data_IF_442186951790
#
_entry.id   IF_442186951790
#
_cell.length_a   1.000
_cell.length_b   1.000
_cell.length_c   1.000
_cell.angle_alpha   90.00
_cell.angle_beta   90.00
_cell.angle_gamma   90.00
#
_symmetry.space_group_name_H-M   'P 1'
#
loop_
_entity.id
_entity.type
_entity.pdbx_description
1 polymer ?
#
# COMPACT_ATOMS: atom_id res chain seq x y z
N UNK A 1 -53.55 40.47 36.51
CA UNK A 1 -53.62 39.99 35.38
C UNK A 1 -52.07 39.71 34.93
N UNK A 2 -51.78 39.03 33.97
CA UNK A 2 -50.20 38.16 33.61
C UNK A 2 -49.00 39.65 33.59
N UNK A 3 -47.97 38.52 33.99
CA UNK A 3 -47.57 37.76 32.76
C UNK A 3 -46.16 36.91 33.17
N UNK A 4 -46.06 35.68 32.35
CA UNK A 4 -44.62 34.58 32.64
C UNK A 4 -43.78 35.24 31.67
N UNK A 5 -42.41 35.21 32.14
CA UNK A 5 -41.47 35.23 30.82
C UNK A 5 -40.62 34.32 30.80
N UNK A 6 -41.28 33.50 29.95
CA UNK A 6 -40.06 31.95 29.76
C UNK A 6 -39.08 32.61 28.97
N UNK A 7 -38.10 31.83 29.72
CA UNK A 7 -36.48 31.86 29.72
C UNK A 7 -36.39 30.53 28.86
N UNK A 8 -36.59 30.45 27.19
CA UNK A 8 -36.17 29.52 26.32
C UNK A 8 -35.09 29.87 25.82
N UNK A 9 -33.20 29.56 25.86
CA UNK A 9 -32.86 29.44 24.85
C UNK A 9 -30.91 28.94 25.50
N UNK A 10 -31.34 27.98 26.33
CA UNK A 10 -29.35 28.07 26.44
C UNK A 10 -29.06 26.27 25.76
N UNK A 11 -29.99 25.51 25.48
CA UNK A 11 -29.83 24.48 24.44
C UNK A 11 -29.52 23.90 22.95
N UNK A 12 -30.07 25.10 22.43
CA UNK A 12 -30.15 24.91 20.88
C UNK A 12 -27.86 25.37 21.17
N UNK A 13 -27.20 25.91 21.40
CA UNK A 13 -26.12 26.53 21.20
C UNK A 13 -24.78 25.04 21.58
N UNK A 14 -25.43 24.45 22.74
CA UNK A 14 -24.91 23.16 23.05
C UNK A 14 -24.68 21.99 21.75
N UNK A 15 -25.44 21.59 21.80
CA UNK A 15 -26.32 20.41 20.21
C UNK A 15 -25.01 21.20 18.86
N UNK A 16 -24.80 21.99 18.44
CA UNK A 16 -24.00 22.83 17.47
C UNK A 16 -22.59 22.57 17.73
N UNK A 17 -21.97 23.09 19.14
CA UNK A 17 -20.54 22.52 19.66
C UNK A 17 -20.08 21.41 19.37
N UNK A 18 -21.22 20.50 20.02
CA UNK A 18 -20.65 18.82 20.40
C UNK A 18 -20.80 18.40 18.33
N UNK A 19 -21.53 18.69 17.52
CA UNK A 19 -21.73 18.25 16.26
C UNK A 19 -20.37 19.27 15.67
N UNK A 20 -20.19 20.06 16.01
CA UNK A 20 -18.79 20.55 14.84
C UNK A 20 -17.41 19.93 15.37
N UNK A 21 -17.13 19.56 16.57
CA UNK A 21 -16.29 18.56 17.07
C UNK A 21 -16.49 17.45 16.71
N UNK A 22 -17.40 16.96 16.30
CA UNK A 22 -17.16 15.45 15.31
C UNK A 22 -17.01 15.31 13.74
N UNK A 23 -17.77 17.00 13.46
CA UNK A 23 -17.22 16.77 12.20
C UNK A 23 -15.90 17.08 11.92
N UNK A 24 -15.11 17.94 12.66
CA UNK A 24 -13.59 18.13 12.81
C UNK A 24 -13.10 16.63 13.51
N UNK A 25 -13.72 16.06 13.87
CA UNK A 25 -12.73 14.57 14.03
C UNK A 25 -12.42 13.79 13.04
N UNK A 26 -13.90 13.86 12.24
CA UNK A 26 -14.08 13.13 11.05
C UNK A 26 -13.57 13.62 10.35
N UNK A 27 -13.37 14.99 9.41
CA UNK A 27 -12.51 15.07 8.52
C UNK A 27 -10.92 15.00 9.22
N UNK A 28 -10.51 15.36 10.57
CA UNK A 28 -9.43 14.91 11.01
C UNK A 28 -9.14 13.66 10.48
N UNK A 29 -9.60 12.40 10.50
CA UNK A 29 -9.60 11.28 10.57
C UNK A 29 -9.73 11.04 9.16
N UNK A 30 -10.34 11.62 8.04
CA UNK A 30 -10.09 11.33 6.76
C UNK A 30 -8.48 12.02 6.38
N UNK A 31 -8.37 13.13 6.43
CA UNK A 31 -7.24 13.80 6.26
C UNK A 31 -6.18 12.80 6.68
N UNK A 32 -5.97 11.83 7.37
CA UNK A 32 -4.77 10.62 8.09
C UNK A 32 -4.97 9.61 7.26
N UNK A 33 -5.81 9.73 5.96
CA UNK A 33 -5.91 8.20 5.33
C UNK A 33 -5.12 8.32 3.87
N UNK A 34 -4.71 9.55 3.49
CA UNK A 34 -3.82 10.15 2.51
C UNK A 34 -2.36 10.01 2.22
N UNK A 35 -1.70 9.75 3.59
CA UNK A 35 -0.42 9.47 3.80
C UNK A 35 -0.08 7.92 3.05
N UNK A 36 0.84 7.72 2.20
CA UNK A 36 1.31 6.32 1.35
C UNK A 36 0.94 5.59 1.58
N UNK A 37 -0.07 5.45 1.20
CA UNK A 37 -0.79 4.28 0.79
C UNK A 37 0.04 2.61 0.48
N UNK A 38 0.89 2.22 1.43
CA UNK A 38 1.77 0.53 1.60
C UNK A 38 0.24 -0.13 2.04
N UNK A 39 0.67 -1.30 0.88
CA UNK A 39 -0.34 -2.29 1.55
C UNK A 39 0.45 -3.60 1.34
N UNK A 40 0.52 -5.06 2.03
CA UNK A 40 0.96 -6.16 1.78
C UNK A 40 0.01 -7.09 0.82
N UNK A 41 0.25 -7.93 0.16
CA UNK A 41 -0.66 -9.15 -0.25
C UNK A 41 0.00 -10.18 -0.52
N UNK A 42 -0.65 -11.45 -0.79
CA UNK A 42 -0.02 -12.85 -0.62
C UNK A 42 -0.95 -13.31 -1.83
N UNK A 43 -0.15 -14.07 -2.47
CA UNK A 43 0.03 -14.63 -3.59
C UNK A 43 -0.06 -16.40 -3.70
N UNK A 44 -0.90 -17.04 -4.57
CA UNK A 44 -0.53 -18.86 -4.50
C UNK A 44 0.46 -19.58 -5.78
N UNK A 45 1.32 -20.50 -4.86
CA UNK A 45 2.38 -20.50 -5.97
C UNK A 45 1.76 -21.58 -6.88
N UNK A 46 1.53 -21.50 -8.10
CA UNK A 46 1.07 -22.24 -9.13
C UNK A 46 2.87 -23.19 -9.73
N UNK A 47 2.23 -23.92 -10.79
CA UNK A 47 3.20 -25.03 -10.88
C UNK A 47 2.85 -24.99 -12.53
N UNK A 48 3.72 -24.78 -12.86
CA UNK A 48 4.24 -24.46 -14.88
C UNK A 48 3.69 -26.18 -15.44
N UNK A 49 3.00 -26.64 -16.00
CA UNK A 49 2.60 -27.39 -16.60
C UNK A 49 3.76 -28.29 -17.52
N UNK A 50 4.52 -27.18 -18.58
CA UNK A 50 5.05 -27.20 -19.42
C UNK A 50 6.43 -27.88 -18.74
N UNK A 51 7.13 -26.91 -17.79
CA UNK A 51 8.82 -26.70 -17.12
C UNK A 51 8.91 -27.57 -16.07
N UNK A 52 7.46 -27.39 -14.86
CA UNK A 52 7.24 -28.02 -14.01
C UNK A 52 8.13 -27.58 -12.59
N UNK A 53 8.24 -26.20 -12.86
CA UNK A 53 8.84 -25.19 -11.94
C UNK A 53 7.68 -24.37 -11.78
N UNK A 54 8.08 -24.16 -10.13
CA UNK A 54 6.92 -23.46 -9.15
C UNK A 54 7.10 -21.96 -9.73
N UNK A 55 5.77 -21.46 -9.73
CA UNK A 55 5.61 -20.07 -9.69
C UNK A 55 4.45 -18.94 -9.18
N UNK A 56 4.49 -17.76 -9.01
CA UNK A 56 3.65 -16.94 -8.83
C UNK A 56 2.81 -15.72 -10.31
N UNK A 57 1.83 -15.74 -10.28
CA UNK A 57 1.20 -14.66 -11.06
C UNK A 57 1.01 -13.72 -10.26
N UNK A 58 2.01 -12.29 -10.82
CA UNK A 58 1.32 -10.86 -10.13
C UNK A 58 0.68 -10.17 -11.41
N UNK A 59 -0.13 -9.30 -11.73
CA UNK A 59 -0.82 -8.25 -12.48
C UNK A 59 -0.55 -8.77 -14.06
N UNK A 60 -0.94 -10.36 -14.01
CA UNK A 60 -0.75 -11.59 -15.20
C UNK A 60 0.36 -11.33 -15.92
N UNK A 61 1.31 -11.24 -14.70
CA UNK A 61 3.11 -11.68 -15.21
C UNK A 61 3.70 -12.73 -14.29
N UNK A 62 3.97 -13.94 -14.62
CA UNK A 62 4.53 -14.76 -14.03
C UNK A 62 6.06 -14.81 -13.81
N UNK A 63 6.19 -15.01 -12.37
CA UNK A 63 7.52 -14.64 -11.49
C UNK A 63 8.15 -16.09 -11.20
N UNK A 64 9.04 -16.78 -11.33
CA UNK A 64 9.83 -18.28 -11.16
C UNK A 64 10.20 -17.99 -9.81
N UNK A 65 10.32 -19.07 -9.07
CA UNK A 65 10.84 -18.87 -7.68
C UNK A 65 12.21 -19.57 -7.95
N UNK A 66 12.82 -18.64 -7.39
CA UNK A 66 14.55 -19.48 -7.14
C UNK A 66 14.95 -19.42 -5.70
N UNK A 67 15.87 -19.66 -5.10
CA UNK A 67 16.95 -20.00 -4.24
C UNK A 67 18.21 -18.54 -4.34
N UNK A 68 18.30 -18.18 -6.16
CA UNK A 68 19.30 -17.72 -6.29
C UNK A 68 19.13 -16.03 -5.41
N UNK A 69 20.16 -15.84 -4.67
CA UNK A 69 20.32 -14.45 -4.32
C UNK A 69 19.78 -13.58 -4.81
N UNK A 70 19.98 -13.62 -5.89
CA UNK A 70 19.46 -12.30 -7.31
C UNK A 70 18.17 -12.81 -7.90
N UNK A 71 17.29 -13.68 -7.88
CA UNK A 71 16.09 -13.93 -8.25
C UNK A 71 14.84 -14.47 -7.06
N UNK A 72 16.09 -14.61 -5.87
CA UNK A 72 14.60 -14.69 -5.14
C UNK A 72 13.97 -13.32 -4.31
N UNK A 73 13.84 -12.62 -5.04
CA UNK A 73 13.05 -11.22 -4.82
C UNK A 73 13.12 -10.50 -6.34
N UNK A 74 12.05 -9.84 -6.60
CA UNK A 74 11.96 -9.08 -7.78
C UNK A 74 11.07 -7.59 -7.16
N UNK A 75 11.79 -6.62 -7.33
CA UNK A 75 11.42 -5.28 -7.15
C UNK A 75 11.14 -4.14 -8.27
N UNK A 76 10.16 -3.89 -9.11
CA UNK A 76 9.82 -3.18 -9.71
C UNK A 76 8.80 -2.36 -9.57
N UNK A 77 8.75 -1.08 -10.92
CA UNK A 77 7.40 -0.19 -10.65
C UNK A 77 5.97 -0.28 -11.50
N UNK A 78 5.27 -0.69 -10.39
CA UNK A 78 3.65 -0.18 -11.45
C UNK A 78 3.07 0.84 -11.43
N UNK A 79 2.13 1.78 -12.36
CA UNK A 79 1.79 2.99 -11.77
C UNK A 79 2.77 4.37 -10.97
N UNK A 80 2.06 4.18 -9.67
CA UNK A 80 2.97 4.97 -8.66
C UNK A 80 2.90 3.97 -7.70
N UNK A 81 3.46 2.96 -7.90
CA UNK A 81 3.41 2.02 -6.48
C UNK A 81 5.31 1.21 -6.82
N UNK A 82 5.93 1.51 -5.93
CA UNK A 82 6.95 0.29 -5.96
C UNK A 82 6.41 -1.25 -5.35
N UNK A 83 6.83 -2.08 -6.28
CA UNK A 83 6.01 -3.31 -6.00
C UNK A 83 7.56 -4.30 -5.54
N UNK A 84 7.71 -4.97 -4.11
CA UNK A 84 8.23 -5.79 -4.14
C UNK A 84 7.69 -7.32 -3.67
N UNK A 85 7.77 -8.50 -4.82
CA UNK A 85 8.02 -9.58 -5.09
C UNK A 85 8.75 -10.45 -3.62
N UNK A 86 8.37 -11.49 -2.93
CA UNK A 86 9.34 -12.78 -2.21
C UNK A 86 9.42 -13.94 -3.23
N UNK A 87 10.44 -14.13 -4.26
CA UNK A 87 10.29 -15.36 -4.80
C UNK A 87 11.00 -16.43 -4.42
N UNK A 88 11.61 -16.46 -2.91
CA UNK A 88 11.83 -17.60 -2.77
C UNK A 88 11.58 -19.08 -2.92
N UNK A 89 12.52 -20.42 -3.41
CA UNK A 89 11.60 -21.41 -3.23
C UNK A 89 11.95 -22.02 -2.87
N UNK A 90 12.75 -22.29 -1.69
CA UNK A 90 13.11 -23.12 -0.41
C UNK A 90 11.88 -22.94 0.47
N UNK A 91 11.14 -21.78 1.04
CA UNK A 91 10.02 -21.42 1.50
C UNK A 91 8.87 -22.43 1.37
N UNK A 92 8.65 -23.67 1.93
CA UNK A 92 7.60 -24.79 2.03
C UNK A 92 6.47 -23.99 2.05
N UNK A 93 5.99 -23.11 2.32
CA UNK A 93 4.59 -22.26 1.82
C UNK A 93 4.02 -22.06 0.87
N UNK A 94 2.34 -22.84 0.45
CA UNK A 94 2.11 -22.46 -0.79
C UNK A 94 1.97 -21.54 -1.56
N UNK A 95 2.45 -20.15 -0.33
CA UNK A 95 2.00 -18.68 -0.99
C UNK A 95 3.21 -18.35 -1.15
N UNK A 96 3.28 -16.83 -1.92
CA UNK A 96 4.19 -15.37 -1.71
C UNK A 96 3.38 -14.57 -1.29
N UNK A 97 4.46 -13.82 -0.85
CA UNK A 97 4.07 -12.90 -0.04
C UNK A 97 4.45 -11.67 -1.21
N UNK A 98 4.22 -10.15 -0.94
CA UNK A 98 4.93 -8.99 -1.50
C UNK A 98 3.67 -7.81 -1.06
N UNK A 99 4.68 -6.69 -1.41
CA UNK A 99 4.76 -5.32 -0.91
C UNK A 99 4.65 -4.61 -1.58
N UNK A 100 3.69 -2.92 -1.52
CA UNK A 100 3.80 -2.28 -2.27
C UNK A 100 3.62 -1.08 -1.72
N UNK A 101 4.50 -0.28 -2.07
CA UNK A 101 4.61 1.18 -1.32
C UNK A 101 4.37 1.71 -2.73
N UNK A 102 3.11 2.92 -2.67
CA UNK A 102 2.70 3.99 -4.14
C UNK A 102 3.02 5.58 -3.29
N UNK A 103 3.35 6.31 -4.06
CA UNK A 103 3.02 7.88 -4.03
C UNK A 103 1.85 8.25 -3.73
N UNK A 104 1.68 8.45 -2.46
CA UNK A 104 0.50 9.65 -1.52
C UNK A 104 0.22 10.31 -2.68
N UNK A 105 -1.45 10.93 -2.44
CA UNK A 105 -2.06 12.23 -3.28
C UNK A 105 -2.03 13.32 -2.33
N UNK A 106 -2.18 13.21 -0.95
CA UNK A 106 -2.13 14.13 -0.03
C UNK A 106 -0.70 14.52 0.40
N UNK A 107 0.64 13.99 0.70
CA UNK A 107 1.60 14.45 0.93
C UNK A 107 2.54 14.42 -0.06
N UNK A 108 2.81 15.66 -1.01
CA UNK A 108 3.57 15.49 -2.43
C UNK A 108 5.20 15.49 -1.33
N UNK A 109 5.61 13.68 -1.24
CA UNK A 109 6.73 13.39 -1.03
C UNK A 109 7.21 14.38 -2.20
N UNK A 110 7.94 15.19 -2.37
CA UNK A 110 8.94 15.87 -3.21
C UNK A 110 9.40 15.27 -4.38
N UNK A 111 9.03 15.34 -5.47
CA UNK A 111 9.39 14.44 -6.77
C UNK A 111 10.88 13.82 -6.70
N UNK A 112 11.81 14.71 -6.29
CA UNK A 112 12.85 14.49 -6.17
C UNK A 112 13.45 13.31 -5.02
N UNK A 113 12.58 13.20 -3.95
CA UNK A 113 12.62 12.37 -2.83
C UNK A 113 11.84 11.28 -3.67
N UNK A 114 10.67 11.10 -4.25
CA UNK A 114 10.02 9.61 -4.75
C UNK A 114 10.95 9.48 -5.49
N UNK A 115 11.74 9.80 -6.71
CA UNK A 115 12.37 9.10 -7.65
C UNK A 115 13.84 8.90 -7.09
N UNK A 116 14.26 9.56 -6.05
CA UNK A 116 15.72 8.76 -5.13
C UNK A 116 15.24 7.92 -4.39
N UNK A 117 13.94 7.30 -3.52
CA UNK A 117 13.20 6.23 -2.98
C UNK A 117 13.17 5.40 -4.46
N UNK A 118 12.75 5.74 -5.39
CA UNK A 118 12.86 4.59 -6.62
C UNK A 118 13.64 3.99 -6.96
N UNK A 119 14.84 4.70 -7.06
CA UNK A 119 15.81 4.11 -7.53
C UNK A 119 16.74 3.64 -6.83
N UNK A 120 16.75 3.96 -5.28
CA UNK A 120 17.09 3.11 -4.33
C UNK A 120 16.46 2.06 -3.91
N UNK A 121 15.71 1.39 -4.29
CA UNK A 121 15.12 0.26 -4.24
C UNK A 121 14.81 -0.86 -5.52
N UNK A 122 15.28 -0.20 -6.51
CA UNK A 122 15.20 -0.78 -7.82
C UNK A 122 16.87 -1.04 -7.78
N UNK A 123 17.52 -0.59 -7.47
CA UNK A 123 19.08 -0.46 -7.31
C UNK A 123 19.61 -1.80 -6.16
N UNK A 124 18.68 -1.83 -5.03
CA UNK A 124 18.97 -2.89 -3.88
C UNK A 124 18.55 -3.60 -4.39
N UNK A 125 17.90 -4.14 -4.99
CA UNK A 125 16.97 -5.40 -5.84
C UNK A 125 18.51 -6.30 -6.66
N UNK A 126 18.80 -7.04 -6.24
CA UNK A 126 19.68 -7.91 -6.68
C UNK A 126 18.54 -8.56 -8.19
N UNK A 127 19.11 -8.48 -9.32
CA UNK A 127 18.28 -8.70 -10.57
C UNK A 127 17.68 -7.57 -11.55
N UNK A 128 17.90 -6.63 -11.11
CA UNK A 128 17.18 -5.48 -11.69
C UNK A 128 16.97 -5.29 -13.15
N UNK A 129 17.93 -6.36 -13.83
CA UNK A 129 18.46 -6.63 -14.97
C UNK A 129 16.70 -7.77 -15.34
N UNK A 130 16.00 -6.79 -16.02
CA UNK A 130 14.40 -7.23 -16.08
C UNK A 130 14.10 -8.30 -16.95
N UNK A 131 15.17 -9.42 -17.66
CA UNK A 131 14.90 -10.34 -18.31
C UNK A 131 15.31 -11.88 -17.75
N UNK A 132 16.67 -11.62 -16.19
CA UNK A 132 16.89 -12.97 -15.88
C UNK A 132 16.41 -13.98 -15.22
N UNK A 133 15.52 -13.33 -14.74
CA UNK A 133 14.38 -14.25 -13.34
C UNK A 133 12.94 -13.99 -13.77
N UNK A 134 12.67 -13.62 -15.21
CA UNK A 134 11.49 -13.80 -15.76
C UNK A 134 11.16 -14.67 -16.49
#
# INVERSE_FOLDING_TARGET
>A
MAGVYEAEQPALLCKNLQSMKFILALVASLALLELVSSYTFIVSVETDEESGRPFITYDGTKYYLSDDERCNRAVFVRGDCVVSLYLGKSDPSGHRWGDAICKGRANPMDDDFWKTYVEERLNAAPGYSRSECA
#
